data_IF_795746665812
#
_entry.id   IF_795746665812
#
_cell.length_a   1.000
_cell.length_b   1.000
_cell.length_c   1.000
_cell.angle_alpha   90.00
_cell.angle_beta   90.00
_cell.angle_gamma   90.00
#
_symmetry.space_group_name_H-M   'P 1'
#
loop_
_entity.id
_entity.type
_entity.pdbx_description
1 polymer ?
#
# COMPACT_ATOMS: atom_id res chain seq x y z
N UNK A 1 16.02 -7.91 25.00
CA UNK A 1 14.87 -8.19 25.18
C UNK A 1 14.25 -8.83 23.80
N UNK A 2 14.00 -9.47 23.80
CA UNK A 2 13.23 -10.47 22.77
C UNK A 2 11.68 -10.12 22.88
N UNK A 3 11.06 -9.07 22.11
CA UNK A 3 9.97 -8.08 21.85
C UNK A 3 9.58 -9.69 20.70
N UNK A 4 8.41 -10.28 21.41
CA UNK A 4 7.34 -11.12 20.75
C UNK A 4 6.80 -10.34 19.50
N UNK A 5 7.25 -11.06 18.49
CA UNK A 5 6.78 -10.36 17.13
C UNK A 5 4.96 -10.22 17.14
N UNK A 6 4.69 -8.65 16.42
CA UNK A 6 2.95 -8.86 16.11
C UNK A 6 2.25 -9.29 15.51
N UNK A 7 3.07 -10.08 14.56
CA UNK A 7 2.91 -10.90 13.48
C UNK A 7 3.06 -10.27 12.60
N UNK A 8 2.93 -10.75 10.82
CA UNK A 8 3.23 -10.58 10.09
C UNK A 8 3.17 -8.98 9.04
N UNK A 9 3.68 -8.10 8.96
CA UNK A 9 3.24 -7.03 7.58
C UNK A 9 3.46 -7.28 6.37
N UNK A 10 2.19 -7.67 5.48
CA UNK A 10 2.58 -7.41 3.84
C UNK A 10 2.54 -6.35 3.09
N UNK A 11 3.11 -5.86 3.04
CA UNK A 11 3.30 -4.56 1.76
C UNK A 11 3.83 -4.70 0.52
N UNK A 12 2.86 -4.72 -0.45
CA UNK A 12 2.82 -4.68 -1.54
C UNK A 12 4.19 -3.20 -2.34
N UNK A 13 5.19 -3.00 -3.46
CA UNK A 13 5.67 -2.05 -3.42
C UNK A 13 6.49 -1.73 -2.43
N UNK A 14 6.91 -2.45 -1.33
CA UNK A 14 7.94 -2.58 -0.20
C UNK A 14 9.39 -2.37 -0.87
N UNK A 15 9.56 -2.27 -1.92
CA UNK A 15 11.01 -1.99 -2.35
C UNK A 15 11.51 -0.36 -2.57
N UNK A 16 9.96 -0.03 -2.31
CA UNK A 16 10.54 2.00 -2.63
C UNK A 16 9.49 2.64 -2.03
N UNK A 17 10.01 4.21 -2.12
CA UNK A 17 8.92 5.17 -1.70
C UNK A 17 8.43 5.10 -0.47
N UNK A 18 6.74 5.08 -0.84
CA UNK A 18 5.98 4.70 0.20
C UNK A 18 5.96 3.52 0.95
N UNK A 19 5.71 2.05 -0.03
CA UNK A 19 6.29 1.03 0.44
C UNK A 19 6.74 0.62 1.15
N UNK A 20 8.54 1.42 1.08
CA UNK A 20 9.70 1.52 1.84
C UNK A 20 9.35 1.74 3.18
N UNK A 21 9.07 3.10 2.97
CA UNK A 21 9.20 3.99 4.09
C UNK A 21 7.70 2.85 5.21
N UNK A 22 6.64 2.96 4.73
CA UNK A 22 5.85 2.20 5.64
C UNK A 22 6.07 0.47 6.58
N UNK A 23 7.24 0.27 5.51
CA UNK A 23 8.03 -1.37 5.66
C UNK A 23 8.82 -1.26 6.64
N UNK A 24 9.81 0.42 7.13
CA UNK A 24 10.36 0.15 7.56
C UNK A 24 10.40 0.77 9.34
N UNK A 25 8.91 1.45 9.03
CA UNK A 25 8.45 1.64 10.32
C UNK A 25 7.55 0.63 10.82
N UNK A 26 6.89 -0.55 10.40
CA UNK A 26 6.17 -1.63 10.41
C UNK A 26 7.28 -2.37 10.89
N UNK A 27 8.57 -2.19 10.91
CA UNK A 27 9.93 -2.99 11.35
C UNK A 27 10.27 -2.81 12.91
N UNK A 28 10.39 -1.19 13.07
CA UNK A 28 10.45 -0.26 14.19
C UNK A 28 9.49 -0.52 15.17
N UNK A 29 7.99 -1.17 14.81
CA UNK A 29 6.81 -1.32 15.73
C UNK A 29 6.85 -2.96 16.08
N UNK A 30 8.22 -3.78 15.56
CA UNK A 30 8.06 -5.32 15.71
C UNK A 30 7.12 -6.05 15.32
N UNK A 31 6.95 -5.62 14.10
CA UNK A 31 6.06 -6.46 12.98
C UNK A 31 7.24 -7.28 11.74
N UNK A 32 6.99 -8.60 11.37
CA UNK A 32 7.89 -9.29 10.60
C UNK A 32 7.16 -9.04 9.32
N UNK A 33 8.11 -8.24 8.11
CA UNK A 33 7.71 -8.30 7.20
C UNK A 33 8.15 -9.06 5.96
N UNK A 34 7.04 -9.15 4.67
CA UNK A 34 6.77 -10.00 3.75
C UNK A 34 6.38 -8.54 2.67
N UNK A 35 7.23 -8.23 2.27
CA UNK A 35 8.01 -7.44 0.78
C UNK A 35 7.47 -7.93 -0.72
N UNK A 36 5.91 -7.50 -1.08
CA UNK A 36 6.21 -7.75 -2.48
C UNK A 36 6.18 -6.82 -3.27
N UNK A 37 6.71 -7.04 -4.76
CA UNK A 37 7.17 -6.22 -5.97
C UNK A 37 7.87 -6.96 -6.69
N UNK A 38 8.09 -6.36 -8.08
CA UNK A 38 8.33 -7.09 -9.17
C UNK A 38 10.19 -7.10 -9.20
N UNK A 39 10.98 -6.21 -8.33
CA UNK A 39 12.59 -6.29 -8.35
C UNK A 39 12.78 -6.92 -7.07
N UNK A 40 13.80 -8.37 -7.60
CA UNK A 40 14.14 -9.06 -6.00
C UNK A 40 15.19 -7.66 -5.03
N UNK A 41 16.11 -7.39 -5.59
CA UNK A 41 17.18 -6.41 -4.88
C UNK A 41 17.10 -5.19 -4.37
N UNK A 42 15.76 -4.36 -4.68
CA UNK A 42 15.04 -3.44 -4.15
C UNK A 42 14.35 -3.74 -2.44
N UNK A 43 13.72 -5.23 -2.46
CA UNK A 43 12.99 -5.84 -1.39
C UNK A 43 14.64 -6.23 -0.58
N UNK A 44 15.19 -6.73 -0.83
CA UNK A 44 16.28 -7.18 -0.38
C UNK A 44 17.38 -5.94 0.43
N UNK A 45 17.35 -4.98 -0.33
CA UNK A 45 17.91 -3.40 0.43
C UNK A 45 16.86 -2.99 1.42
N UNK A 46 15.46 -3.24 1.00
CA UNK A 46 14.36 -2.40 2.76
C UNK A 46 14.44 -3.94 3.83
N UNK A 47 14.55 -5.05 3.53
CA UNK A 47 14.94 -5.75 4.50
C UNK A 47 15.91 -5.26 5.24
N UNK A 48 17.43 -5.32 4.87
CA UNK A 48 18.44 -4.84 4.94
C UNK A 48 18.46 -3.92 6.19
N UNK A 49 17.83 -2.83 5.58
CA UNK A 49 17.53 -1.58 6.31
C UNK A 49 16.46 -1.96 7.45
N UNK A 50 15.62 -2.13 7.60
CA UNK A 50 14.76 -2.76 8.32
C UNK A 50 15.13 -3.86 9.63
N UNK A 51 16.72 -3.81 9.11
CA UNK A 51 17.43 -5.35 10.14
C UNK A 51 16.57 -6.32 10.09
N UNK A 52 16.25 -7.04 9.61
CA UNK A 52 15.34 -7.98 8.77
C UNK A 52 15.77 -8.92 8.06
N UNK A 53 17.20 -8.94 7.54
CA UNK A 53 17.49 -9.42 6.48
C UNK A 53 16.91 -11.07 6.47
N UNK A 54 17.18 -11.87 7.96
CA UNK A 54 16.95 -13.12 7.59
C UNK A 54 15.65 -13.64 8.37
N UNK A 55 14.95 -12.92 8.83
CA UNK A 55 13.68 -13.21 9.57
C UNK A 55 12.19 -12.24 8.57
N UNK A 56 12.67 -11.49 7.78
CA UNK A 56 11.59 -10.87 6.75
C UNK A 56 11.51 -12.20 5.50
N UNK A 57 10.98 -11.95 4.58
CA UNK A 57 10.43 -12.56 3.32
C UNK A 57 10.39 -11.47 2.13
N UNK A 58 10.79 -11.97 1.40
CA UNK A 58 11.08 -11.38 0.16
C UNK A 58 9.94 -12.29 -1.14
N UNK A 59 9.29 -11.38 -2.00
CA UNK A 59 8.25 -12.39 -2.86
C UNK A 59 8.20 -11.29 -4.28
N UNK A 60 9.11 -11.33 -5.03
CA UNK A 60 9.20 -11.36 -6.11
C UNK A 60 7.89 -11.19 -7.24
N UNK A 61 6.74 -10.51 -6.88
CA UNK A 61 5.76 -10.59 -7.90
C UNK A 61 4.94 -9.49 -8.74
N UNK A 62 4.65 -9.51 -9.61
CA UNK A 62 3.74 -8.61 -10.29
C UNK A 62 2.08 -8.51 -9.42
N UNK A 63 2.00 -7.91 -9.02
CA UNK A 63 0.50 -7.94 -8.07
C UNK A 63 -0.88 -7.72 -9.26
N UNK A 64 -0.52 -7.43 -10.68
CA UNK A 64 -1.20 -7.81 -11.40
C UNK A 64 -1.46 -9.40 -12.16
N UNK A 65 -0.28 -10.26 -11.93
CA UNK A 65 -0.38 -11.72 -11.58
C UNK A 65 -1.28 -12.25 -10.48
N UNK A 66 -2.57 -12.94 -10.38
CA UNK A 66 -3.21 -13.51 -9.80
C UNK A 66 -2.27 -14.74 -9.24
N UNK A 67 -1.73 -15.44 -10.09
CA UNK A 67 -1.55 -16.68 -9.96
C UNK A 67 0.00 -16.53 -9.30
N UNK A 68 0.83 -15.85 -9.34
CA UNK A 68 1.96 -15.35 -9.04
C UNK A 68 1.95 -14.93 -6.68
N UNK A 69 0.68 -14.39 -7.56
CA UNK A 69 0.14 -13.82 -5.71
C UNK A 69 -0.38 -15.07 -4.73
N UNK A 70 -1.10 -15.84 -5.63
CA UNK A 70 -1.73 -16.98 -4.55
C UNK A 70 -0.10 -17.43 -4.30
N UNK A 71 0.94 -17.63 -5.29
CA UNK A 71 2.11 -18.65 -4.53
C UNK A 71 2.83 -17.59 -3.48
N UNK A 72 2.77 -16.36 -3.87
CA UNK A 72 3.47 -15.72 -2.41
C UNK A 72 2.18 -15.44 -1.18
N UNK A 73 1.03 -15.39 -1.68
CA UNK A 73 0.40 -15.95 -0.09
C UNK A 73 0.08 -17.19 0.14
N UNK A 74 0.55 -18.54 -0.39
CA UNK A 74 1.01 -19.69 0.12
C UNK A 74 2.36 -19.70 1.02
N UNK A 75 3.40 -19.01 0.62
CA UNK A 75 4.49 -18.67 1.57
C UNK A 75 4.03 -18.13 2.47
N UNK A 76 3.39 -17.19 2.56
CA UNK A 76 3.37 -15.99 4.03
C UNK A 76 2.34 -16.85 4.82
N UNK A 77 1.40 -17.59 4.22
CA UNK A 77 0.60 -18.23 4.80
C UNK A 77 1.22 -19.77 5.58
N UNK A 78 2.28 -20.79 4.97
CA UNK A 78 3.37 -21.55 5.76
C UNK A 78 4.34 -20.92 6.65
N UNK A 79 4.09 -19.74 6.77
CA UNK A 79 5.26 -19.18 7.79
C UNK A 79 4.58 -18.37 8.97
N UNK A 80 3.30 -18.14 8.79
CA UNK A 80 2.74 -16.74 9.50
C UNK A 80 1.45 -16.83 9.53
N UNK A 81 0.51 -18.32 9.42
CA UNK A 81 -0.78 -18.84 8.81
C UNK A 81 -1.47 -18.04 8.22
N UNK A 82 -1.56 -16.31 8.67
CA UNK A 82 -2.27 -15.34 8.25
C UNK A 82 -1.27 -13.74 8.46
N UNK A 83 -1.55 -13.36 7.42
CA UNK A 83 -1.30 -11.58 8.08
C UNK A 83 -1.68 -10.77 9.26
N UNK A 84 -1.66 -9.98 9.77
CA UNK A 84 -1.54 -9.10 10.88
C UNK A 84 -2.73 -7.97 10.38
N UNK A 85 -1.51 -7.77 9.26
CA UNK A 85 -1.24 -6.21 8.39
C UNK A 85 -1.04 -6.38 6.93
N UNK A 86 -2.11 -5.73 6.19
CA UNK A 86 -2.01 -5.78 4.96
C UNK A 86 -1.81 -4.29 4.33
N UNK A 87 -0.34 -3.88 3.49
CA UNK A 87 -0.10 -2.57 3.29
C UNK A 87 -0.36 -2.16 1.50
N UNK A 88 -0.87 -2.64 0.65
CA UNK A 88 -1.31 -2.63 -0.71
C UNK A 88 -0.62 -1.34 -0.92
N UNK A 89 0.70 -1.26 -1.34
CA UNK A 89 1.00 0.48 -1.92
C UNK A 89 2.32 0.35 -2.87
N UNK A 90 1.94 -0.89 -3.55
CA UNK A 90 2.14 -0.72 -5.12
C UNK A 90 1.58 0.16 -6.16
N UNK A 91 1.95 0.46 -6.96
CA UNK A 91 1.33 1.97 -7.82
C UNK A 91 1.90 2.67 -8.67
N UNK A 92 1.60 2.97 -9.68
CA UNK A 92 2.23 3.74 -11.16
C UNK A 92 1.59 4.75 -11.38
N UNK A 93 1.90 5.88 -12.16
CA UNK A 93 1.19 6.55 -12.47
C UNK A 93 1.82 6.97 -13.62
N UNK A 94 0.73 7.95 -14.67
CA UNK A 94 1.21 8.32 -15.59
C UNK A 94 0.45 10.26 -15.67
N UNK A 95 0.72 10.84 -16.20
CA UNK A 95 0.69 12.26 -17.00
C UNK A 95 0.70 12.69 -18.64
N UNK A 96 -0.87 12.53 -19.07
CA UNK A 96 -0.88 13.00 -20.53
C UNK A 96 -2.75 13.35 -20.59
N UNK A 97 -3.08 14.16 -21.09
CA UNK A 97 -4.09 14.51 -22.33
C UNK A 97 -5.40 13.00 -21.98
N UNK A 98 -6.38 13.31 -22.04
CA UNK A 98 -7.24 12.37 -21.62
C UNK A 98 -6.92 11.47 -23.22
N UNK A 99 -6.97 12.89 -24.62
CA UNK A 99 -6.82 12.19 -26.09
C UNK A 99 -5.52 11.20 -26.18
N UNK A 100 -4.58 11.66 -25.27
CA UNK A 100 -3.37 11.49 -25.92
C UNK A 100 -3.40 10.19 -24.68
N UNK A 101 -3.66 9.74 -23.93
CA UNK A 101 -3.37 8.48 -23.06
C UNK A 101 -4.03 7.05 -23.90
N UNK A 102 -3.00 5.98 -23.74
CA UNK A 102 -2.97 5.06 -24.92
C UNK A 102 -3.99 4.07 -23.90
N UNK A 103 -4.89 3.39 -24.68
CA UNK A 103 -5.91 2.62 -23.65
C UNK A 103 -4.88 1.11 -23.18
N UNK A 104 -3.33 1.19 -23.36
CA UNK A 104 -2.73 0.42 -22.53
C UNK A 104 -1.89 0.84 -21.69
N UNK A 105 -1.80 2.11 -21.59
CA UNK A 105 -0.98 3.00 -20.04
C UNK A 105 -2.22 3.04 -19.27
N UNK A 106 -3.77 3.80 -19.95
CA UNK A 106 -4.94 3.45 -19.07
C UNK A 106 -4.84 2.17 -18.80
N UNK A 107 -5.18 1.32 -19.18
CA UNK A 107 -5.03 -0.31 -18.49
C UNK A 107 -3.73 -0.98 -17.57
N UNK A 108 -2.94 -0.23 -17.96
CA UNK A 108 -1.76 -0.99 -16.70
C UNK A 108 -1.71 0.14 -15.49
N UNK A 109 -2.40 1.15 -15.57
CA UNK A 109 -2.32 2.15 -14.70
C UNK A 109 -3.80 1.08 -13.81
N UNK A 110 -4.90 0.99 -14.11
CA UNK A 110 -6.27 0.33 -13.73
C UNK A 110 -5.31 -0.92 -12.98
N UNK A 111 -4.98 -1.78 -13.56
CA UNK A 111 -4.41 -3.18 -13.29
C UNK A 111 -3.39 -2.81 -11.93
N UNK A 112 -2.78 -1.85 -11.95
CA UNK A 112 -1.87 -1.96 -11.08
C UNK A 112 -2.06 -1.32 -9.54
N UNK A 113 -3.16 -0.40 -9.93
CA UNK A 113 -3.32 0.10 -8.59
C UNK A 113 -4.82 0.26 -8.02
N UNK A 114 -5.42 -0.88 -8.89
CA UNK A 114 -6.72 -1.59 -8.67
C UNK A 114 -7.20 -3.08 -8.85
N UNK A 115 -6.86 -3.17 -9.50
CA UNK A 115 -6.76 -5.10 -9.70
C UNK A 115 -6.23 -5.22 -9.14
N UNK A 116 -4.65 -5.46 -8.92
CA UNK A 116 -4.22 -5.54 -7.86
C UNK A 116 -3.91 -5.27 -6.59
N UNK A 117 -4.59 -4.39 -6.47
CA UNK A 117 -4.80 -4.46 -4.68
C UNK A 117 -5.90 -4.99 -4.47
N UNK A 118 -7.02 -5.28 -5.21
CA UNK A 118 -7.97 -6.21 -4.92
C UNK A 118 -7.77 -7.58 -5.29
N UNK A 119 -6.56 -8.16 -5.58
CA UNK A 119 -6.00 -8.93 -5.67
C UNK A 119 -4.99 -9.84 -4.78
N UNK A 120 -4.38 -8.83 -4.12
CA UNK A 120 -3.47 -9.12 -2.85
C UNK A 120 -4.74 -8.79 -1.74
N UNK A 121 -5.61 -8.41 -1.81
CA UNK A 121 -6.75 -8.64 -0.62
C UNK A 121 -7.44 -9.41 -0.68
N UNK A 122 -7.96 -10.05 -1.86
CA UNK A 122 -8.79 -11.24 -2.10
C UNK A 122 -7.87 -12.07 -1.51
N UNK A 123 -6.76 -12.69 -1.82
CA UNK A 123 -6.22 -13.67 -1.68
C UNK A 123 -5.65 -13.93 -0.19
N UNK A 124 -5.25 -12.45 0.78
CA UNK A 124 -5.05 -13.04 1.75
C UNK A 124 -6.27 -12.67 3.13
N UNK A 125 -7.51 -12.18 2.59
CA UNK A 125 -8.50 -12.15 3.20
C UNK A 125 -9.37 -12.97 4.11
N UNK A 126 -9.37 -14.07 3.05
CA UNK A 126 -9.90 -15.43 3.80
C UNK A 126 -9.13 -16.01 5.22
N UNK A 127 -8.03 -16.36 4.79
CA UNK A 127 -7.13 -16.47 6.53
C UNK A 127 -7.04 -15.46 7.51
N UNK A 128 -7.27 -13.93 7.37
CA UNK A 128 -7.74 -12.80 8.01
C UNK A 128 -8.98 -13.49 9.28
N UNK A 129 -10.19 -13.60 8.00
CA UNK A 129 -11.29 -13.33 8.37
C UNK A 129 -11.25 -15.03 9.41
N UNK A 130 -10.97 -16.16 9.04
CA UNK A 130 -10.65 -17.55 9.98
C UNK A 130 -10.30 -17.09 11.30
N UNK A 131 -9.13 -16.37 11.26
CA UNK A 131 -8.49 -15.73 12.54
C UNK A 131 -9.33 -15.01 13.23
N UNK A 132 -10.50 -14.15 12.90
CA UNK A 132 -11.34 -13.67 13.29
C UNK A 132 -10.20 -11.70 13.78
N UNK A 133 -8.89 -11.61 12.91
CA UNK A 133 -8.10 -10.35 13.33
C UNK A 133 -7.45 -10.05 12.13
N UNK A 134 -6.97 -8.67 12.16
CA UNK A 134 -6.34 -8.40 10.99
C UNK A 134 -6.53 -6.60 10.25
N UNK A 135 -5.78 -6.06 10.13
CA UNK A 135 -5.68 -4.77 9.28
C UNK A 135 -5.48 -4.83 8.01
N UNK A 136 -6.36 -4.04 6.95
CA UNK A 136 -5.83 -3.98 5.44
C UNK A 136 -5.78 -2.41 5.52
N UNK A 137 -4.88 -1.56 5.07
CA UNK A 137 -4.56 -0.55 5.17
C UNK A 137 -4.03 -0.27 3.50
N UNK A 138 -4.74 -0.07 2.74
CA UNK A 138 -4.66 0.87 1.67
C UNK A 138 -3.81 1.90 1.33
N UNK A 139 -2.96 2.32 0.66
CA UNK A 139 -2.61 3.93 -0.19
C UNK A 139 -3.59 4.13 -0.95
N UNK A 140 -4.02 5.52 -0.46
CA UNK A 140 -5.07 5.48 -2.21
C UNK A 140 -3.97 6.88 -2.39
N UNK A 141 -4.82 8.03 -2.09
CA UNK A 141 -4.00 9.60 -2.86
C UNK A 141 -5.42 10.61 -2.77
N UNK A 142 -5.18 11.87 -2.45
CA UNK A 142 -6.24 12.80 -2.74
C UNK A 142 -7.00 12.60 -4.21
N UNK A 143 -6.00 12.19 -5.34
CA UNK A 143 -6.67 12.00 -6.34
C UNK A 143 -7.94 11.03 -6.44
N UNK A 144 -8.69 10.31 -5.24
CA UNK A 144 -9.55 9.53 -5.13
C UNK A 144 -10.72 10.61 -4.80
N UNK A 145 -10.33 11.74 -4.34
CA UNK A 145 -11.24 13.22 -4.44
C UNK A 145 -11.77 14.36 -4.73
N UNK A 146 -10.05 14.40 -5.77
CA UNK A 146 -10.54 15.38 -6.85
C UNK A 146 -9.72 14.76 -8.08
N UNK A 147 -10.10 15.57 -9.20
CA UNK A 147 -9.18 15.30 -10.57
C UNK A 147 -8.59 16.39 -10.40
N UNK A 148 -7.19 15.90 -11.43
CA UNK A 148 -6.48 16.75 -11.88
C UNK A 148 -6.23 16.62 -13.09
N UNK A 149 -5.79 17.93 -13.91
CA UNK A 149 -5.65 17.92 -15.62
C UNK A 149 -4.30 16.68 -16.34
N UNK A 150 -4.62 15.57 -16.63
CA UNK A 150 -3.68 15.14 -17.00
C UNK A 150 -3.34 13.27 -16.43
N UNK A 151 -3.92 13.55 -14.91
CA UNK A 151 -3.90 12.59 -14.17
C UNK A 151 -5.34 11.13 -14.78
N UNK A 152 -6.12 11.34 -15.84
CA UNK A 152 -7.52 10.71 -15.87
C UNK A 152 -7.17 9.13 -15.03
N UNK A 153 -6.43 8.26 -15.73
CA UNK A 153 -5.77 6.95 -15.53
C UNK A 153 -5.67 6.61 -14.30
N UNK A 154 -4.99 7.48 -13.47
CA UNK A 154 -4.51 7.43 -12.12
C UNK A 154 -5.75 7.57 -10.94
N UNK A 155 -6.18 9.11 -11.48
CA UNK A 155 -7.73 9.32 -10.78
C UNK A 155 -8.65 8.39 -11.17
N UNK A 156 -8.99 7.63 -12.18
CA UNK A 156 -9.76 6.44 -12.40
C UNK A 156 -9.56 5.58 -11.54
N UNK A 157 -8.19 5.10 -11.39
CA UNK A 157 -7.64 3.97 -10.39
C UNK A 157 -7.57 4.20 -8.80
N UNK A 158 -7.65 5.39 -8.89
CA UNK A 158 -7.97 5.74 -7.13
C UNK A 158 -9.09 5.79 -6.71
N UNK A 159 -10.14 6.55 -7.67
CA UNK A 159 -11.88 6.58 -7.11
C UNK A 159 -12.29 5.41 -6.99
N UNK A 160 -11.85 4.28 -8.06
CA UNK A 160 -12.32 3.12 -8.24
C UNK A 160 -12.07 2.29 -6.34
N UNK A 161 -10.43 2.83 -6.12
CA UNK A 161 -10.26 1.89 -5.27
C UNK A 161 -10.89 2.26 -3.89
N UNK A 162 -11.60 3.61 -3.87
CA UNK A 162 -11.69 4.55 -2.95
C UNK A 162 -13.09 3.19 -2.61
N UNK A 163 -13.97 3.29 -3.86
CA UNK A 163 -15.36 2.86 -3.93
C UNK A 163 -15.03 1.03 -3.15
N UNK A 164 -13.89 0.36 -3.55
CA UNK A 164 -13.40 -1.04 -3.15
C UNK A 164 -13.62 -0.99 -1.48
N UNK A 165 -12.52 0.02 -1.10
CA UNK A 165 -12.37 0.16 0.57
C UNK A 165 -14.31 0.30 1.54
N UNK A 166 -14.38 1.40 0.53
CA UNK A 166 -16.07 1.13 1.05
C UNK A 166 -16.77 0.23 0.79
N UNK A 167 -16.77 -0.34 0.08
CA UNK A 167 -17.58 -1.99 0.32
C UNK A 167 -17.09 -2.85 1.06
N UNK A 168 -15.38 -3.26 1.20
CA UNK A 168 -15.02 -3.81 2.48
C UNK A 168 -14.94 -3.08 3.70
N UNK A 169 -15.55 -2.25 4.41
CA UNK A 169 -15.31 -1.76 5.27
C UNK A 169 -17.17 -2.46 5.59
N UNK A 170 -17.84 -2.23 4.43
CA UNK A 170 -19.27 -2.51 5.30
C UNK A 170 -18.72 -4.68 5.28
N UNK A 171 -18.57 -5.11 4.47
CA UNK A 171 -18.29 -6.41 4.35
C UNK A 171 -17.48 -6.87 5.79
N UNK A 172 -16.82 -5.77 6.17
CA UNK A 172 -15.95 -6.30 7.19
C UNK A 172 -16.21 -6.32 8.56
N UNK A 173 -17.83 -5.51 8.83
CA UNK A 173 -18.21 -5.60 10.06
C UNK A 173 -18.67 -6.56 10.84
N UNK A 174 -17.95 -6.52 11.95
CA UNK A 174 -17.96 -7.54 13.00
C UNK A 174 -16.90 -9.09 12.37
N UNK A 175 -16.14 -8.91 11.49
CA UNK A 175 -15.12 -10.38 10.95
C UNK A 175 -13.75 -9.76 11.76
N UNK A 176 -13.64 -9.26 12.87
CA UNK A 176 -12.90 -8.78 13.91
C UNK A 176 -11.44 -8.26 12.37
N UNK A 177 -11.71 -8.43 11.38
CA UNK A 177 -10.54 -7.58 10.27
C UNK A 177 -11.01 -6.33 10.30
N UNK A 178 -9.85 -5.26 10.44
CA UNK A 178 -10.24 -3.77 10.30
C UNK A 178 -9.78 -3.20 8.68
N UNK A 179 -10.23 -1.98 8.62
CA UNK A 179 -9.72 -1.78 6.93
C UNK A 179 -10.02 0.04 7.56
N UNK A 180 -8.65 0.81 7.01
CA UNK A 180 -8.23 1.97 6.98
C UNK A 180 -7.92 2.51 5.69
N UNK A 181 -8.16 3.66 5.11
CA UNK A 181 -7.87 3.91 4.31
C UNK A 181 -6.47 5.34 4.08
N UNK A 182 -5.25 5.58 3.89
CA UNK A 182 -4.61 6.44 3.69
C UNK A 182 -4.43 7.52 2.30
N UNK A 183 -5.23 8.83 2.32
CA UNK A 183 -5.08 9.63 1.16
C UNK A 183 -3.62 10.50 1.22
N UNK A 184 -2.61 10.00 0.93
CA UNK A 184 -1.72 11.09 1.12
C UNK A 184 -1.68 12.30 -0.27
N UNK A 185 -1.51 13.54 0.01
CA UNK A 185 -1.04 14.57 -0.93
C UNK A 185 0.23 13.95 -1.97
N UNK A 186 0.60 14.95 -3.11
CA UNK A 186 1.74 14.78 -3.50
C UNK A 186 3.04 15.00 -2.85
N UNK A 187 3.45 13.44 -2.54
CA UNK A 187 4.37 13.06 -1.57
C UNK A 187 5.98 12.83 -2.38
N UNK A 188 6.82 13.16 -1.58
CA UNK A 188 8.39 13.01 -1.96
C UNK A 188 9.09 11.68 -2.31
N UNK A 189 8.65 10.99 -3.29
CA UNK A 189 9.27 9.61 -4.24
C UNK A 189 9.37 9.51 -5.14
N UNK A 190 10.18 8.41 -5.83
CA UNK A 190 10.73 8.05 -6.82
C UNK A 190 9.59 7.84 -7.79
N UNK A 191 7.89 8.69 -7.85
CA UNK A 191 7.01 7.82 -8.55
C UNK A 191 7.43 9.14 -9.47
N UNK A 192 7.80 10.74 -9.00
CA UNK A 192 8.13 11.98 -10.12
C UNK A 192 8.80 11.76 -10.51
N UNK A 193 10.10 11.05 -10.52
CA UNK A 193 11.78 11.00 -11.55
C UNK A 193 10.62 10.37 -13.02
N UNK A 194 9.66 9.94 -13.30
CA UNK A 194 8.94 9.14 -14.03
C UNK A 194 8.12 9.83 -15.20
N UNK A 195 7.82 10.84 -14.31
CA UNK A 195 7.02 11.82 -14.45
C UNK A 195 7.26 13.07 -15.35
N UNK A 196 6.35 13.73 -16.36
CA UNK A 196 7.06 14.45 -16.89
C UNK A 196 6.71 16.42 -16.19
N UNK A 197 7.36 16.60 -16.24
CA UNK A 197 7.78 18.21 -15.45
C UNK A 197 8.48 18.38 -14.56
N UNK A 198 8.35 19.68 -14.18
CA UNK A 198 9.37 20.22 -13.05
C UNK A 198 8.21 20.47 -11.67
N UNK A 199 8.80 19.43 -10.79
CA UNK A 199 8.16 19.30 -9.21
C UNK A 199 9.06 19.94 -8.23
N UNK A 200 8.20 20.52 -7.46
CA UNK A 200 8.96 21.29 -6.24
C UNK A 200 8.47 20.20 -5.42
N UNK A 201 10.16 19.27 -4.85
CA UNK A 201 9.49 17.79 -4.46
C UNK A 201 10.16 18.30 -3.20
N UNK A 202 11.13 19.45 -2.62
CA UNK A 202 10.79 20.29 -1.30
C UNK A 202 9.30 20.45 -0.88
N UNK A 203 8.44 20.96 -1.60
CA UNK A 203 7.40 21.35 -1.14
C UNK A 203 6.30 20.34 -0.54
N UNK A 204 6.77 19.09 -0.56
CA UNK A 204 5.68 18.05 -0.52
C UNK A 204 5.40 17.03 0.55
N UNK A 205 5.02 16.17 1.10
CA UNK A 205 5.31 15.96 1.95
C UNK A 205 6.10 14.60 2.15
N UNK A 206 6.67 14.25 2.85
CA UNK A 206 7.51 13.23 3.28
C UNK A 206 6.99 12.37 3.56
N UNK A 207 7.99 11.15 3.01
CA UNK A 207 7.31 9.71 2.76
C UNK A 207 7.26 9.30 4.35
N UNK A 208 8.00 9.50 4.96
CA UNK A 208 8.41 9.46 6.73
C UNK A 208 6.65 9.55 7.01
N UNK A 209 5.97 10.73 7.08
CA UNK A 209 5.03 11.84 7.37
C UNK A 209 3.63 10.60 6.99
N UNK A 210 3.81 10.15 6.20
CA UNK A 210 2.82 9.16 5.65
C UNK A 210 2.78 7.66 5.68
N UNK A 211 4.28 7.15 6.30
CA UNK A 211 4.44 6.29 7.54
C UNK A 211 3.77 6.55 8.91
N UNK A 212 4.12 7.65 9.80
CA UNK A 212 3.80 8.00 10.84
C UNK A 212 1.95 7.98 11.01
N UNK A 213 1.86 8.75 9.77
CA UNK A 213 -0.18 8.74 9.53
C UNK A 213 -0.62 6.95 9.91
N UNK A 214 0.20 6.42 9.02
CA UNK A 214 -0.57 4.75 9.77
C UNK A 214 -0.01 4.42 10.61
N UNK A 215 1.22 4.66 11.27
CA UNK A 215 2.01 4.38 12.60
C UNK A 215 0.78 4.64 13.87
N UNK A 216 0.03 6.10 13.77
CA UNK A 216 -1.29 6.52 14.29
C UNK A 216 -2.65 5.57 14.52
N UNK A 217 -3.06 5.12 13.07
CA UNK A 217 -4.40 4.54 12.66
C UNK A 217 -3.86 3.18 13.71
N UNK A 218 -2.74 2.93 13.73
CA UNK A 218 -2.39 0.99 14.05
C UNK A 218 -2.37 1.42 15.56
N UNK A 219 -1.91 2.59 15.98
CA UNK A 219 -2.56 2.99 17.60
C UNK A 219 -3.71 3.33 18.14
N UNK A 220 -4.51 3.23 17.46
CA UNK A 220 -6.29 3.72 17.59
C UNK A 220 -6.65 2.31 19.06
N UNK A 221 -6.96 3.05 19.87
CA UNK A 221 -7.56 1.89 20.79
C UNK A 221 -8.35 0.85 20.11
N UNK A 222 -8.51 -0.33 20.52
CA UNK A 222 -9.35 -1.89 19.87
C UNK A 222 -10.31 -1.29 19.33
N UNK A 223 -11.09 -0.59 20.50
CA UNK A 223 -13.00 -0.17 20.04
C UNK A 223 -12.90 0.68 18.88
N UNK A 224 -12.02 1.36 18.57
CA UNK A 224 -11.80 2.23 17.21
C UNK A 224 -11.51 1.90 15.85
N UNK A 225 -12.07 2.58 14.93
CA UNK A 225 -11.62 2.40 13.86
C UNK A 225 -11.19 4.03 13.16
N UNK A 226 -10.11 4.29 12.72
CA UNK A 226 -9.49 5.32 11.97
C UNK A 226 -9.88 5.17 10.57
N UNK A 227 -10.62 5.32 9.94
CA UNK A 227 -11.31 4.66 8.60
C UNK A 227 -10.47 5.51 7.14
N UNK A 228 -10.45 6.91 7.67
CA UNK A 228 -9.42 7.37 6.72
C UNK A 228 -8.45 8.41 7.49
N UNK A 229 -7.60 8.93 6.72
CA UNK A 229 -6.24 10.06 7.19
C UNK A 229 -5.83 10.43 5.92
N UNK A 230 -5.87 11.95 5.52
CA UNK A 230 -6.33 12.70 4.66
C UNK A 230 -4.75 13.66 5.21
N UNK A 231 -3.66 13.65 4.24
CA UNK A 231 -2.39 14.12 4.08
C UNK A 231 -2.07 15.26 3.08
N UNK A 232 -1.77 16.38 3.77
CA UNK A 232 -1.40 17.38 2.25
C UNK A 232 -0.05 18.06 2.66
N UNK A 233 0.38 18.48 1.25
CA UNK A 233 1.43 19.52 1.53
C UNK A 233 1.11 21.15 2.48
N UNK A 234 1.84 21.25 3.17
CA UNK A 234 1.44 22.82 4.23
C UNK A 234 0.68 23.65 3.85
N UNK A 235 1.97 24.02 2.39
CA UNK A 235 1.22 25.02 1.41
C UNK A 235 -0.10 24.55 0.46
N UNK A 236 -0.59 23.59 0.69
CA UNK A 236 -1.75 23.39 -0.26
C UNK A 236 -1.12 22.17 -1.21
N UNK A 237 -1.91 21.95 -2.66
CA UNK A 237 -1.76 21.29 -3.75
C UNK A 237 -0.55 21.76 -4.49
N UNK A 238 0.10 20.82 -5.35
CA UNK A 238 0.94 21.39 -6.11
C UNK A 238 0.87 21.45 -7.29
#
# INVERSE_FOLDING_TARGET
MSTESRGVAVVSGGGSGLGREVALELARRGYDLALLGRRQEPLEETLVLAGQRERGLILPCDVRDAVALERCVGEIQTRWEAAELVVPAAGVASIAPVEETSPDDFAAIIDTNLTGVFLLIRSLLPAMRRRGRGWIVPLLSVAARQGFPGWAAYCASKWGLAGLVAVLREELRGSGVRISALYPGATDTPIWDRLPGEWNRAAMVSPREVARALAYVLDADPSTVVEEVHLGPAGGAL
#
